data_IF_838802850438
#
_entry.id   IF_838802850438
#
_cell.length_a   1.000
_cell.length_b   1.000
_cell.length_c   1.000
_cell.angle_alpha   90.00
_cell.angle_beta   90.00
_cell.angle_gamma   90.00
#
_symmetry.space_group_name_H-M   'P 1'
#
loop_
_entity.id
_entity.type
_entity.pdbx_description
1 polymer ?
#
# COMPACT_ATOMS: atom_id res chain seq x y z
N UNK A 1 -44.07 -15.12 10.02
CA UNK A 1 -43.29 -13.88 9.46
C UNK A 1 -43.37 -14.60 8.02
N UNK A 2 -43.41 -13.86 6.90
CA UNK A 2 -42.51 -13.96 5.59
C UNK A 2 -41.63 -13.98 5.40
N UNK A 3 -40.76 -14.73 4.74
CA UNK A 3 -39.33 -14.72 4.14
C UNK A 3 -39.00 -13.28 3.87
N UNK A 4 -39.45 -12.06 3.42
CA UNK A 4 -39.21 -11.37 3.23
C UNK A 4 -39.40 -9.70 4.44
N UNK A 5 -39.93 -10.26 5.47
CA UNK A 5 -40.09 -9.91 7.22
C UNK A 5 -39.04 -10.19 7.79
N UNK A 6 -38.19 -11.30 7.78
CA UNK A 6 -37.51 -12.06 8.42
C UNK A 6 -35.97 -11.23 7.84
N UNK A 7 -35.63 -11.25 6.35
CA UNK A 7 -34.80 -10.52 5.82
C UNK A 7 -34.92 -8.62 6.14
N UNK A 8 -36.13 -8.02 6.12
CA UNK A 8 -36.10 -6.47 6.43
C UNK A 8 -36.00 -6.05 8.25
N UNK A 9 -36.53 -7.07 9.12
CA UNK A 9 -36.03 -7.48 10.27
C UNK A 9 -34.37 -7.23 10.56
N UNK A 10 -33.84 -8.30 9.54
CA UNK A 10 -32.07 -8.43 10.12
C UNK A 10 -31.66 -7.34 8.96
N UNK A 11 -31.80 -6.61 7.81
CA UNK A 11 -31.32 -5.68 7.36
C UNK A 11 -31.71 -4.28 8.45
N UNK A 12 -32.54 -4.14 8.97
CA UNK A 12 -32.97 -3.41 9.48
C UNK A 12 -32.51 -3.01 11.23
N UNK A 13 -31.70 -4.12 11.75
CA UNK A 13 -30.83 -4.52 12.66
C UNK A 13 -29.44 -3.86 12.06
N UNK A 14 -29.27 -4.03 11.25
CA UNK A 14 -27.79 -2.99 10.34
C UNK A 14 -27.87 -2.32 10.21
N UNK A 15 -29.00 -1.37 10.18
CA UNK A 15 -29.17 -0.27 9.82
C UNK A 15 -29.27 -0.25 8.26
N UNK A 16 -30.02 -1.20 7.48
CA UNK A 16 -30.24 -0.96 6.25
C UNK A 16 -31.46 -0.94 5.90
N UNK A 17 -31.89 0.14 5.11
CA UNK A 17 -33.42 0.91 4.98
C UNK A 17 -34.01 -0.57 3.62
N UNK A 18 -35.28 -0.78 4.04
CA UNK A 18 -35.77 -1.87 3.05
C UNK A 18 -36.95 -1.18 2.72
N UNK A 19 -37.77 -1.55 1.28
CA UNK A 19 -38.97 -1.27 1.08
C UNK A 19 -39.09 -2.75 0.10
N UNK A 20 -40.86 -3.21 0.56
CA UNK A 20 -41.18 -4.24 0.00
C UNK A 20 -42.34 -3.66 -0.71
N UNK A 21 -42.58 -4.07 -2.22
CA UNK A 21 -43.82 -3.88 -2.54
C UNK A 21 -43.78 -5.19 -3.71
N UNK A 22 -45.50 -5.63 -3.54
CA UNK A 22 -46.16 -6.71 -4.18
C UNK A 22 -45.06 -8.25 -3.69
N UNK A 23 -44.68 -8.73 -4.59
CA UNK A 23 -43.80 -10.13 -4.55
C UNK A 23 -42.28 -9.30 -4.50
N UNK A 24 -41.96 -8.85 -4.39
CA UNK A 24 -40.28 -7.69 -4.63
C UNK A 24 -39.94 -7.08 -3.56
N UNK A 25 -38.82 -7.23 -3.38
CA UNK A 25 -37.93 -6.22 -1.61
C UNK A 25 -37.31 -5.67 -2.85
N UNK A 26 -37.09 -4.40 -2.08
CA UNK A 26 -35.76 -3.56 -2.73
C UNK A 26 -35.16 -3.18 -1.48
N UNK A 27 -33.72 -2.99 -1.63
CA UNK A 27 -32.81 -2.27 -1.36
C UNK A 27 -32.10 -1.20 -1.65
N UNK A 28 -32.21 -0.13 -0.88
CA UNK A 28 -31.06 0.87 -1.76
C UNK A 28 -29.69 0.52 -1.26
N UNK A 29 -28.68 1.24 -2.69
CA UNK A 29 -27.51 1.57 -2.18
C UNK A 29 -27.22 2.61 -2.32
N UNK A 30 -27.24 2.91 -3.85
CA UNK A 30 -26.90 4.25 -3.62
C UNK A 30 -28.35 5.56 -4.27
N UNK A 31 -28.71 6.38 -4.50
CA UNK A 31 -29.68 6.93 -5.45
C UNK A 31 -29.78 6.28 -7.18
N UNK A 32 -28.54 6.22 -7.79
CA UNK A 32 -28.82 5.52 -8.77
C UNK A 32 -28.92 3.67 -9.24
N UNK A 33 -28.38 3.09 -7.91
CA UNK A 33 -28.63 1.60 -7.62
C UNK A 33 -29.67 1.07 -6.39
N UNK A 34 -30.03 -0.21 -6.77
CA UNK A 34 -31.07 -0.75 -5.44
C UNK A 34 -30.50 -2.02 -5.44
N UNK A 35 -30.72 -2.73 -4.60
CA UNK A 35 -30.55 -4.42 -4.76
C UNK A 35 -32.25 -5.06 -5.06
N UNK A 36 -32.49 -6.04 -5.92
CA UNK A 36 -33.62 -6.41 -5.26
C UNK A 36 -33.81 -7.62 -5.00
N UNK A 37 -34.57 -8.56 -4.51
CA UNK A 37 -35.10 -9.77 -3.97
C UNK A 37 -36.62 -9.98 -4.65
N UNK A 38 -36.55 -11.31 -5.43
CA UNK A 38 -37.64 -12.23 -6.38
C UNK A 38 -37.43 -13.54 -5.56
N UNK A 39 -39.07 -13.42 -4.38
CA UNK A 39 -38.86 -14.55 -3.83
C UNK A 39 -39.18 -15.90 -5.14
N UNK A 40 -38.22 -16.84 -4.75
CA UNK A 40 -38.14 -17.85 -5.85
C UNK A 40 -39.39 -19.29 -5.85
N UNK A 41 -39.44 -19.77 -4.02
CA UNK A 41 -40.33 -20.88 -3.78
C UNK A 41 -40.56 -20.05 -2.52
N UNK A 42 -42.22 -20.38 -2.31
CA UNK A 42 -42.98 -19.78 -0.64
C UNK A 42 -42.67 -20.86 0.51
N UNK A 43 -42.35 -21.96 0.00
CA UNK A 43 -42.74 -23.08 1.19
C UNK A 43 -40.61 -23.03 1.85
N UNK A 44 -39.87 -22.53 0.80
CA UNK A 44 -38.19 -22.92 1.19
C UNK A 44 -37.69 -21.27 1.46
N UNK A 45 -37.23 -20.54 1.71
CA UNK A 45 -36.80 -19.45 2.15
C UNK A 45 -35.75 -19.46 0.90
N UNK A 46 -35.92 -18.80 -0.44
CA UNK A 46 -35.11 -18.72 -1.39
C UNK A 46 -35.53 -17.40 -2.13
N UNK A 47 -34.75 -16.51 -2.65
CA UNK A 47 -34.39 -15.09 -3.47
C UNK A 47 -33.19 -15.06 -4.11
N UNK A 48 -34.19 -14.65 -5.72
CA UNK A 48 -33.07 -14.31 -6.37
C UNK A 48 -32.69 -13.21 -6.28
N UNK A 49 -31.62 -12.42 -6.31
CA UNK A 49 -30.94 -11.43 -5.68
C UNK A 49 -30.38 -10.34 -6.96
N UNK A 50 -30.86 -9.33 -7.22
CA UNK A 50 -30.28 -8.51 -8.85
C UNK A 50 -29.62 -7.10 -8.37
N UNK A 51 -29.15 -6.76 -9.29
CA UNK A 51 -28.51 -5.32 -8.76
C UNK A 51 -29.34 -4.69 -10.19
N UNK A 52 -30.21 -3.89 -9.57
CA UNK A 52 -30.57 -2.78 -10.40
C UNK A 52 -30.67 -1.33 -10.70
N UNK A 53 -30.78 -0.51 -11.31
CA UNK A 53 -30.67 1.02 -11.17
C UNK A 53 -31.98 1.27 -11.02
N UNK A 54 -31.85 2.32 -9.92
CA UNK A 54 -33.43 2.49 -9.02
C UNK A 54 -33.97 3.58 -9.69
N UNK A 55 -33.93 4.57 -10.72
CA UNK A 55 -34.69 5.16 -11.66
C UNK A 55 -35.37 4.79 -12.74
N UNK A 56 -35.16 3.51 -13.23
CA UNK A 56 -35.94 3.34 -14.40
C UNK A 56 -37.32 3.04 -14.68
N UNK A 57 -37.62 3.98 -15.58
CA UNK A 57 -39.38 4.30 -15.69
C UNK A 57 -39.87 2.84 -16.13
N UNK A 58 -41.10 2.09 -15.83
CA UNK A 58 -41.48 0.92 -16.38
C UNK A 58 -41.51 0.66 -18.36
N UNK A 59 -41.37 1.81 -18.68
CA UNK A 59 -41.29 1.95 -19.87
C UNK A 59 -40.08 1.77 -20.90
N UNK A 60 -38.92 1.87 -20.09
CA UNK A 60 -37.41 1.95 -20.74
C UNK A 60 -36.73 0.46 -20.89
N UNK A 61 -37.04 0.09 -21.76
CA UNK A 61 -36.58 -1.23 -22.45
C UNK A 61 -35.40 -1.63 -22.35
N UNK A 62 -33.91 -0.64 -21.83
CA UNK A 62 -33.02 -0.33 -22.18
C UNK A 62 -32.02 -1.23 -20.83
N UNK A 63 -32.32 -0.98 -19.85
CA UNK A 63 -31.68 -1.12 -18.19
C UNK A 63 -32.20 -2.66 -17.88
N UNK A 64 -31.30 -3.27 -17.66
CA UNK A 64 -31.19 -4.76 -16.90
C UNK A 64 -30.84 -5.24 -16.18
N UNK A 65 -32.38 -5.39 -15.21
CA UNK A 65 -31.50 -6.36 -13.33
C UNK A 65 -30.79 -7.23 -13.63
N UNK A 66 -29.69 -7.19 -13.40
CA UNK A 66 -29.08 -8.58 -13.22
C UNK A 66 -28.38 -9.67 -12.54
N UNK A 67 -28.70 -11.08 -12.17
CA UNK A 67 -28.63 -11.78 -11.11
C UNK A 67 -27.24 -11.43 -10.40
N UNK A 68 -26.84 -11.12 -9.41
CA UNK A 68 -25.72 -11.42 -8.80
C UNK A 68 -25.70 -12.22 -7.95
N UNK A 69 -26.92 -12.80 -6.97
CA UNK A 69 -26.49 -14.09 -6.56
C UNK A 69 -28.21 -14.56 -6.13
N UNK A 70 -28.20 -16.02 -5.19
CA UNK A 70 -29.00 -16.46 -4.82
C UNK A 70 -29.07 -16.53 -3.40
N UNK A 71 -29.70 -16.38 -2.86
CA UNK A 71 -30.06 -16.27 -1.29
C UNK A 71 -31.46 -17.44 -0.50
N UNK A 72 -30.64 -18.25 0.26
CA UNK A 72 -31.51 -19.47 0.50
C UNK A 72 -31.60 -19.69 1.96
N UNK A 73 -31.52 -18.23 2.56
CA UNK A 73 -31.11 -17.82 4.14
C UNK A 73 -31.38 -16.53 4.52
N UNK A 74 -32.15 -15.88 5.57
CA UNK A 74 -32.05 -14.67 5.66
C UNK A 74 -30.48 -14.10 5.91
N UNK A 75 -29.32 -14.65 6.57
CA UNK A 75 -27.82 -14.70 6.60
C UNK A 75 -27.61 -14.78 5.03
N UNK A 76 -27.59 -15.26 4.22
CA UNK A 76 -27.43 -15.24 3.14
C UNK A 76 -27.62 -13.51 2.07
N UNK A 77 -29.17 -13.44 2.25
CA UNK A 77 -29.87 -12.43 1.82
C UNK A 77 -28.59 -11.48 2.45
N UNK A 78 -28.57 -10.71 3.85
CA UNK A 78 -27.96 -10.09 3.94
C UNK A 78 -26.57 -9.68 4.43
N UNK A 79 -25.91 -11.33 3.82
CA UNK A 79 -24.74 -11.23 3.32
C UNK A 79 -24.50 -10.43 2.05
N UNK A 80 -25.39 -10.94 1.07
CA UNK A 80 -25.39 -10.77 -0.29
C UNK A 80 -25.27 -8.94 -0.56
N UNK A 81 -26.83 -8.33 0.58
CA UNK A 81 -26.58 -6.77 0.70
C UNK A 81 -25.19 -6.34 0.72
N UNK A 82 -24.95 -6.72 2.22
CA UNK A 82 -23.23 -5.87 2.90
C UNK A 82 -22.32 -6.26 1.91
N UNK A 83 -22.19 -6.98 1.39
CA UNK A 83 -21.14 -7.15 0.40
C UNK A 83 -20.92 -6.15 -1.07
N UNK A 84 -22.46 -6.03 -1.63
CA UNK A 84 -22.46 -4.92 -2.94
C UNK A 84 -22.27 -3.41 -1.68
N UNK A 85 -23.30 -3.27 -1.18
CA UNK A 85 -23.32 -2.11 -0.40
C UNK A 85 -21.54 -2.08 -0.24
N UNK A 86 -20.85 -2.24 0.62
CA UNK A 86 -19.17 -2.36 0.61
C UNK A 86 -18.43 -2.26 -0.62
N UNK A 87 -19.30 -2.54 -1.49
CA UNK A 87 -18.06 -2.72 -2.75
C UNK A 87 -18.69 -1.10 -3.39
N UNK A 88 -19.49 -0.68 -3.64
CA UNK A 88 -19.81 0.40 -3.76
C UNK A 88 -19.66 1.75 -2.80
N UNK A 89 -19.47 1.17 -1.65
CA UNK A 89 -18.49 2.30 -0.98
C UNK A 89 -17.06 2.51 -0.83
N UNK A 90 -16.19 1.57 -1.49
CA UNK A 90 -14.99 1.01 -2.27
C UNK A 90 -14.83 2.12 -3.13
N UNK A 91 -15.68 1.95 -4.20
CA UNK A 91 -16.08 3.13 -5.50
C UNK A 91 -16.18 4.24 -5.13
N UNK A 92 -17.19 4.54 -4.20
CA UNK A 92 -17.28 5.79 -3.98
C UNK A 92 -16.16 6.41 -3.51
N UNK A 93 -15.73 5.71 -2.40
CA UNK A 93 -14.36 6.65 -1.85
C UNK A 93 -12.97 7.10 -2.77
N UNK A 94 -12.85 5.51 -3.78
CA UNK A 94 -11.87 5.96 -4.55
C UNK A 94 -12.04 6.88 -5.52
N UNK A 95 -13.54 6.87 -5.98
CA UNK A 95 -13.96 8.13 -6.95
C UNK A 95 -13.53 9.78 -6.44
N UNK A 96 -14.48 9.87 -4.92
CA UNK A 96 -14.44 10.67 -4.17
C UNK A 96 -12.81 11.24 -4.15
N UNK A 97 -11.68 10.36 -3.33
CA UNK A 97 -10.05 10.63 -4.25
C UNK A 97 -9.74 11.09 -5.11
N UNK A 98 -10.22 10.76 -6.30
CA UNK A 98 -9.21 11.14 -7.84
C UNK A 98 -9.98 12.05 -8.02
N UNK A 99 -11.49 12.03 -7.97
CA UNK A 99 -11.69 13.59 -8.28
C UNK A 99 -11.69 14.48 -7.25
N UNK A 100 -10.77 14.61 -6.33
CA UNK A 100 -10.81 15.45 -5.58
C UNK A 100 -11.92 16.21 -4.65
N UNK A 101 -13.24 15.75 -4.40
CA UNK A 101 -14.49 16.26 -4.61
C UNK A 101 -14.55 16.85 -2.58
N UNK A 102 -13.50 16.56 -1.88
CA UNK A 102 -13.28 17.31 -0.62
C UNK A 102 -12.60 18.29 -0.34
N UNK A 103 -13.02 19.45 0.30
CA UNK A 103 -11.84 20.13 0.36
C UNK A 103 -11.07 20.23 1.06
N UNK A 104 -10.72 19.07 1.90
CA UNK A 104 -9.67 18.67 3.02
C UNK A 104 -8.19 18.00 1.86
N UNK A 105 -9.10 18.04 0.80
CA UNK A 105 -7.71 16.96 -0.26
C UNK A 105 -7.71 17.63 -1.34
N UNK A 106 -8.03 18.97 -1.21
CA UNK A 106 -7.85 19.91 -2.61
C UNK A 106 -6.38 20.28 -3.27
N UNK A 107 -5.53 19.86 -2.51
CA UNK A 107 -4.46 20.40 -2.83
C UNK A 107 -3.78 18.79 -3.34
N UNK A 108 -4.34 17.83 -2.92
CA UNK A 108 -3.63 16.47 -3.24
C UNK A 108 -4.21 15.99 -4.87
N UNK A 109 -3.47 15.48 -5.82
CA UNK A 109 -3.90 15.13 -6.70
C UNK A 109 -3.63 13.35 -6.68
N UNK A 110 -3.96 12.77 -6.40
CA UNK A 110 -4.40 11.13 -6.55
C UNK A 110 -4.52 10.95 -7.71
N UNK A 111 -3.90 9.66 -8.59
CA UNK A 111 -3.62 9.08 -9.70
C UNK A 111 -3.90 7.74 -9.02
N UNK A 112 -4.43 7.16 -9.63
CA UNK A 112 -4.84 5.37 -9.67
C UNK A 112 -3.72 4.56 -9.97
N UNK A 113 -3.10 3.90 -9.25
CA UNK A 113 -2.25 2.93 -9.89
C UNK A 113 -2.10 1.61 -11.05
N UNK A 114 -1.31 1.64 -11.64
CA UNK A 114 -2.03 0.91 -13.37
C UNK A 114 -1.81 -0.48 -12.48
N UNK A 115 -1.28 -0.90 -11.88
CA UNK A 115 -1.40 -2.62 -11.42
C UNK A 115 -2.31 -3.21 -10.10
N UNK A 116 -2.88 -2.12 -9.49
CA UNK A 116 -4.28 -1.99 -8.61
C UNK A 116 -5.15 -1.00 -8.76
N UNK A 117 -6.61 -1.28 -9.08
CA UNK A 117 -6.90 -0.36 -8.96
C UNK A 117 -7.63 0.00 -7.41
N UNK A 118 -7.27 -0.63 -6.60
CA UNK A 118 -7.58 -0.49 -5.30
C UNK A 118 -6.97 0.31 -4.63
N UNK A 119 -5.63 0.71 -5.49
CA UNK A 119 -4.61 1.75 -5.05
C UNK A 119 -4.81 2.92 -5.28
N UNK A 120 -4.73 4.45 -4.77
CA UNK A 120 -4.12 5.64 -5.36
C UNK A 120 -3.05 5.89 -4.73
N UNK A 121 -2.23 7.25 -5.27
CA UNK A 121 -0.94 7.59 -5.15
C UNK A 121 -1.33 8.82 -5.38
N UNK A 122 -0.61 9.58 -4.38
CA UNK A 122 -0.27 11.11 -4.49
C UNK A 122 0.92 11.38 -4.34
N UNK A 123 1.45 12.59 -5.23
CA UNK A 123 2.75 12.89 -4.88
C UNK A 123 3.08 14.17 -3.82
N UNK A 124 3.55 13.78 -2.71
CA UNK A 124 3.90 14.81 -1.75
C UNK A 124 4.75 15.24 -1.26
N UNK A 125 5.37 16.44 -0.53
CA UNK A 125 7.01 16.82 -0.47
C UNK A 125 7.48 16.88 -1.65
N UNK A 126 8.46 16.62 -1.27
CA UNK A 126 9.71 16.88 -2.60
C UNK A 126 9.95 15.46 -3.29
N UNK A 127 10.15 14.33 -2.39
CA UNK A 127 10.66 13.07 -2.85
C UNK A 127 9.94 12.21 -1.92
N UNK A 128 8.19 12.25 -1.58
CA UNK A 128 7.37 11.31 -0.96
C UNK A 128 6.41 11.30 -2.02
N UNK A 129 5.46 9.87 -1.02
CA UNK A 129 4.01 9.64 -1.99
C UNK A 129 3.41 9.28 -0.85
N UNK A 130 2.09 9.93 -1.15
CA UNK A 130 0.80 9.15 -0.16
C UNK A 130 0.04 7.94 -0.68
N UNK A 131 0.04 7.42 -0.02
CA UNK A 131 -0.37 5.69 -0.39
C UNK A 131 -2.19 5.24 0.12
N UNK A 132 -2.96 5.21 -0.78
CA UNK A 132 -4.45 5.34 0.06
C UNK A 132 -4.85 3.79 -0.59
N UNK A 133 -4.71 2.27 0.15
CA UNK A 133 -5.66 1.28 -0.70
C UNK A 133 -6.49 1.35 -0.17
N UNK A 134 -7.95 1.42 -0.77
CA UNK A 134 -8.99 1.13 -0.29
C UNK A 134 -9.79 -0.43 -0.72
N UNK A 135 -9.77 -1.38 0.27
CA UNK A 135 -10.78 -2.00 -0.02
C UNK A 135 -11.75 -2.93 1.15
N UNK A 136 -11.99 -3.95 0.69
CA UNK A 136 -12.80 -4.86 1.71
C UNK A 136 -12.08 -6.03 2.83
N UNK A 137 -12.00 -5.60 3.97
CA UNK A 137 -11.85 -6.67 5.22
C UNK A 137 -12.72 -6.92 5.91
N UNK A 138 -12.88 -8.31 6.16
CA UNK A 138 -14.03 -8.89 6.33
C UNK A 138 -15.42 -8.49 6.75
N UNK A 139 -15.49 -8.00 5.56
CA UNK A 139 -16.68 -7.54 4.42
C UNK A 139 -17.19 -6.12 5.37
N UNK A 140 -16.36 -5.50 5.70
CA UNK A 140 -16.40 -3.80 6.42
C UNK A 140 -15.04 -3.14 4.98
N UNK A 141 -15.52 -2.26 4.43
CA UNK A 141 -14.94 -1.29 3.20
C UNK A 141 -13.83 -0.50 4.25
N UNK A 142 -12.79 -0.14 4.20
CA UNK A 142 -11.33 -0.08 4.72
C UNK A 142 -10.45 0.46 3.87
N UNK A 143 -9.67 1.63 4.48
CA UNK A 143 -8.95 2.92 3.62
C UNK A 143 -7.52 2.19 4.63
N UNK A 144 -6.65 2.01 4.03
CA UNK A 144 -5.19 1.79 4.62
C UNK A 144 -4.46 2.91 3.88
N UNK A 145 -3.69 3.38 4.56
CA UNK A 145 -2.69 4.80 4.54
C UNK A 145 -1.37 4.58 4.85
N UNK A 146 -0.29 4.90 3.75
CA UNK A 146 0.68 4.57 4.64
C UNK A 146 1.24 6.00 3.29
N UNK A 147 2.44 6.53 4.27
CA UNK A 147 3.38 7.70 3.68
C UNK A 147 4.82 6.91 3.27
N UNK A 148 5.41 7.61 2.14
CA UNK A 148 6.47 6.45 1.56
C UNK A 148 7.52 7.84 1.67
N UNK A 149 8.88 8.12 2.15
CA UNK A 149 9.97 8.52 1.83
C UNK A 149 10.52 7.73 1.11
N UNK A 150 11.28 8.67 -0.09
CA UNK A 150 12.36 8.40 -0.62
C UNK A 150 13.74 8.91 -0.74
N UNK A 151 14.85 8.26 -0.07
CA UNK A 151 16.13 8.65 -0.03
C UNK A 151 17.14 8.60 -0.79
N UNK A 152 16.91 8.89 -2.68
CA UNK A 152 17.86 9.39 -3.58
C UNK A 152 18.28 10.35 -3.08
N UNK A 153 19.57 10.72 -3.07
CA UNK A 153 20.18 12.09 -3.70
C UNK A 153 20.24 11.37 -5.13
N UNK A 154 20.24 12.78 -5.92
CA UNK A 154 20.38 12.20 -7.50
C UNK A 154 22.11 11.78 -8.00
N UNK A 155 23.26 12.17 -6.77
CA UNK A 155 24.32 11.40 -6.79
C UNK A 155 23.95 9.84 -6.71
N UNK A 156 22.93 9.74 -5.76
CA UNK A 156 23.21 7.63 -5.62
C UNK A 156 22.50 6.81 -6.81
N UNK A 157 21.44 7.90 -7.61
CA UNK A 157 20.90 7.36 -8.74
C UNK A 157 21.78 7.30 -9.81
N UNK A 158 22.92 7.78 -10.01
CA UNK A 158 23.86 8.12 -11.08
C UNK A 158 24.82 6.92 -10.65
N UNK A 159 24.87 6.65 -9.62
CA UNK A 159 25.59 5.34 -9.36
C UNK A 159 25.28 3.83 -9.07
N UNK A 160 24.13 4.13 -8.66
CA UNK A 160 23.43 2.68 -8.92
C UNK A 160 22.83 2.46 -10.68
N UNK A 161 22.67 3.54 -11.70
CA UNK A 161 22.36 3.22 -13.05
C UNK A 161 24.20 3.14 -13.72
N UNK A 162 25.26 4.03 -12.74
CA UNK A 162 26.52 3.43 -13.22
C UNK A 162 27.20 2.24 -13.19
N UNK A 163 26.88 1.68 -11.54
CA UNK A 163 26.81 0.12 -11.58
C UNK A 163 25.85 -1.05 -12.64
N UNK A 164 24.63 -0.48 -12.86
CA UNK A 164 23.51 -1.40 -13.77
C UNK A 164 24.30 -1.93 -14.95
N UNK A 165 24.39 -0.40 -15.71
CA UNK A 165 25.38 -0.27 -16.81
C UNK A 165 26.98 -1.04 -16.39
N UNK A 166 27.68 -1.38 -15.33
CA UNK A 166 28.79 -1.86 -15.38
C UNK A 166 28.25 -3.44 -15.25
N UNK A 167 27.71 -3.51 -14.69
CA UNK A 167 26.88 -4.96 -14.58
C UNK A 167 26.46 -5.72 -16.13
N UNK A 168 25.73 -5.15 -16.70
CA UNK A 168 25.43 -5.51 -18.40
C UNK A 168 26.49 -5.34 -19.36
N UNK A 169 27.60 -4.71 -18.79
CA UNK A 169 29.18 -5.01 -19.28
C UNK A 169 29.78 -6.23 -18.99
N UNK A 170 29.83 -6.43 -17.66
CA UNK A 170 30.41 -7.49 -17.15
C UNK A 170 29.66 -8.72 -17.39
N UNK A 171 28.45 -8.87 -17.32
CA UNK A 171 28.23 -10.08 -17.76
C UNK A 171 28.55 -10.85 -19.08
N UNK A 172 28.84 -10.13 -20.13
CA UNK A 172 29.63 -10.76 -21.64
C UNK A 172 30.71 -10.57 -21.74
N UNK A 173 31.77 -11.00 -20.56
CA UNK A 173 33.20 -11.47 -20.64
C UNK A 173 33.41 -12.75 -20.59
N UNK A 174 32.14 -13.66 -20.54
CA UNK A 174 32.25 -14.85 -20.75
C UNK A 174 31.90 -15.57 -22.31
N UNK A 175 31.65 -14.31 -23.18
CA UNK A 175 31.13 -15.32 -24.40
C UNK A 175 32.18 -14.38 -25.48
N UNK A 176 33.04 -14.51 -25.27
CA UNK A 176 34.63 -14.83 -26.47
C UNK A 176 34.49 -14.00 -27.94
N UNK A 177 32.88 -14.48 -28.57
CA UNK A 177 32.84 -14.68 -29.74
C UNK A 177 32.12 -13.34 -30.66
N UNK A 178 31.65 -11.85 -29.77
CA UNK A 178 30.97 -10.78 -30.48
C UNK A 178 32.12 -9.75 -30.55
N UNK A 179 32.25 -9.39 -31.86
CA UNK A 179 33.14 -8.52 -32.18
C UNK A 179 32.30 -6.77 -31.97
N UNK A 180 33.07 -5.63 -31.73
CA UNK A 180 32.69 -4.65 -31.36
C UNK A 180 31.75 -3.65 -32.06
N UNK A 181 31.53 -4.44 -33.54
CA UNK A 181 30.53 -3.38 -33.93
C UNK A 181 28.87 -4.36 -33.61
N UNK A 182 29.10 -5.38 -33.68
CA UNK A 182 27.84 -6.36 -32.92
C UNK A 182 27.68 -6.02 -31.65
N UNK A 183 28.29 -5.79 -31.14
CA UNK A 183 28.28 -5.21 -29.40
C UNK A 183 27.60 -3.87 -29.30
N UNK A 184 27.95 -3.20 -30.21
CA UNK A 184 27.46 -1.88 -29.81
C UNK A 184 25.82 -1.97 -30.46
N UNK A 185 25.31 -2.81 -31.49
CA UNK A 185 24.28 -2.77 -32.02
C UNK A 185 23.58 -3.40 -31.32
N UNK A 186 23.99 -4.22 -30.35
CA UNK A 186 22.95 -4.93 -29.48
C UNK A 186 22.66 -4.39 -28.28
N UNK A 187 23.73 -2.87 -27.67
CA UNK A 187 23.53 -2.38 -26.72
C UNK A 187 22.64 -0.90 -27.40
N UNK A 188 22.56 -0.43 -28.90
CA UNK A 188 21.66 0.47 -29.24
C UNK A 188 20.66 -0.08 -29.81
N UNK A 189 20.35 -1.64 -29.34
CA UNK A 189 18.71 -2.06 -29.30
C UNK A 189 18.15 -2.64 -28.18
N UNK A 190 19.11 -2.44 -26.84
CA UNK A 190 18.48 -2.38 -25.65
C UNK A 190 18.08 -0.84 -25.43
N UNK A 191 16.64 -1.18 -24.90
CA UNK A 191 16.43 0.28 -24.92
C UNK A 191 16.38 0.19 -23.01
N UNK A 192 17.49 0.79 -22.17
CA UNK A 192 17.94 0.93 -21.11
C UNK A 192 16.59 1.83 -20.71
N UNK A 193 16.22 2.56 -21.23
CA UNK A 193 14.94 3.56 -20.72
C UNK A 193 14.38 2.75 -19.66
N UNK A 194 13.76 1.56 -20.46
CA UNK A 194 13.15 0.48 -19.75
C UNK A 194 13.54 -0.37 -18.84
N UNK A 195 14.95 -0.24 -18.04
CA UNK A 195 15.18 -0.99 -16.72
C UNK A 195 14.01 -0.37 -15.57
N UNK A 196 12.92 -0.82 -15.27
CA UNK A 196 12.43 0.16 -14.38
C UNK A 196 13.22 0.10 -13.31
N UNK A 197 13.67 1.78 -12.60
CA UNK A 197 14.07 1.62 -11.73
C UNK A 197 13.19 1.51 -10.30
N UNK A 198 13.03 0.02 -9.90
CA UNK A 198 12.21 0.22 -8.84
C UNK A 198 12.44 1.18 -7.45
N UNK A 199 12.12 2.23 -7.47
CA UNK A 199 12.12 2.70 -6.11
C UNK A 199 11.62 2.33 -5.25
N UNK A 200 12.65 1.95 -4.63
CA UNK A 200 12.81 1.40 -3.41
C UNK A 200 12.29 2.63 -2.00
N UNK A 201 10.72 2.53 -1.28
CA UNK A 201 10.82 3.72 -0.12
C UNK A 201 11.91 3.34 0.68
N UNK A 202 12.58 4.30 1.09
CA UNK A 202 13.78 4.43 2.16
C UNK A 202 12.99 3.95 3.25
N UNK A 203 11.72 4.61 3.99
CA UNK A 203 10.85 4.58 4.90
C UNK A 203 9.78 4.85 4.50
N UNK A 204 9.20 3.56 5.20
CA UNK A 204 7.50 3.71 4.79
C UNK A 204 6.81 3.61 6.39
N UNK A 205 5.84 4.98 6.63
CA UNK A 205 5.03 5.45 7.78
C UNK A 205 3.37 4.72 7.72
N UNK A 206 3.28 4.04 8.10
CA UNK A 206 2.06 3.33 8.33
C UNK A 206 1.04 4.21 9.31
N UNK A 207 0.46 5.01 8.59
CA UNK A 207 -0.96 5.89 8.90
C UNK A 207 -2.01 5.42 9.53
N UNK A 208 -2.31 4.42 9.27
CA UNK A 208 -3.42 3.46 10.09
C UNK A 208 -4.57 3.12 8.86
N UNK A 209 -5.86 1.98 9.48
CA UNK A 209 -6.57 1.58 8.41
C UNK A 209 -8.13 2.52 8.91
N UNK A 210 -8.74 2.81 7.84
CA UNK A 210 -9.74 3.56 8.39
C UNK A 210 -10.99 3.34 7.63
N UNK A 211 -12.38 2.57 8.42
CA UNK A 211 -13.39 2.47 8.11
C UNK A 211 -14.74 3.85 8.26
N UNK A 212 -14.25 4.67 8.71
CA UNK A 212 -14.64 6.28 8.88
C UNK A 212 -13.90 7.13 8.05
N UNK A 213 -14.26 7.11 6.30
CA UNK A 213 -13.92 8.00 5.62
C UNK A 213 -14.12 9.53 5.53
N UNK A 214 -15.02 9.72 6.71
CA UNK A 214 -15.03 11.59 6.97
C UNK A 214 -13.50 11.77 7.98
N UNK A 215 -13.14 10.85 9.04
CA UNK A 215 -11.65 10.99 9.73
C UNK A 215 -10.53 10.76 8.60
N UNK A 216 -10.75 10.00 7.28
CA UNK A 216 -9.76 9.41 6.51
C UNK A 216 -9.52 10.98 5.66
N UNK A 217 -10.34 11.44 4.98
CA UNK A 217 -9.91 12.57 4.71
C UNK A 217 -9.84 13.75 5.53
N UNK A 218 -9.86 14.03 6.93
CA UNK A 218 -8.66 14.65 7.99
C UNK A 218 -7.77 14.07 8.22
N UNK A 219 -7.25 13.22 7.86
CA UNK A 219 -5.76 12.53 7.84
C UNK A 219 -5.17 12.93 6.91
N UNK A 220 -5.94 12.99 5.70
CA UNK A 220 -5.07 12.68 4.20
C UNK A 220 -4.74 14.50 4.14
N UNK A 221 -5.90 15.30 4.63
CA UNK A 221 -5.96 17.12 4.56
C UNK A 221 -4.25 17.34 5.79
N UNK A 222 -4.13 16.68 6.75
CA UNK A 222 -2.75 16.66 7.59
C UNK A 222 -2.07 16.07 7.26
N UNK A 223 -1.96 15.02 6.25
CA UNK A 223 -0.57 14.96 5.90
C UNK A 223 -0.40 15.77 5.09
N UNK A 224 -0.99 16.13 3.87
CA UNK A 224 -0.83 17.41 3.04
C UNK A 224 0.39 18.84 3.62
N UNK A 225 -0.42 19.31 4.78
CA UNK A 225 0.34 19.66 5.75
C UNK A 225 1.39 19.84 6.26
N UNK A 226 1.78 17.88 6.76
CA UNK A 226 2.80 17.63 7.52
C UNK A 226 3.96 17.25 6.22
N UNK A 227 3.73 17.05 5.39
CA UNK A 227 4.69 15.96 4.55
C UNK A 227 5.91 16.38 4.12
N UNK A 228 6.30 17.90 4.36
CA UNK A 228 7.33 18.36 4.42
C UNK A 228 8.18 18.07 5.44
N UNK A 229 7.81 17.65 6.71
CA UNK A 229 8.30 17.90 8.09
C UNK A 229 8.45 16.28 8.20
N UNK A 230 8.04 15.45 7.56
CA UNK A 230 7.89 14.32 7.63
C UNK A 230 8.92 13.56 6.81
N UNK A 231 9.22 14.44 5.75
CA UNK A 231 9.94 13.73 4.71
C UNK A 231 11.46 14.02 4.97
N UNK A 232 11.95 15.14 5.83
CA UNK A 232 12.96 15.66 6.54
C UNK A 232 13.27 14.92 7.60
N UNK A 233 12.00 14.08 8.41
CA UNK A 233 12.23 13.22 9.35
C UNK A 233 12.86 11.20 8.91
N UNK A 234 12.56 11.20 8.00
CA UNK A 234 12.35 9.69 7.15
C UNK A 234 13.78 9.81 6.42
N UNK A 235 14.10 10.90 5.55
CA UNK A 235 14.95 10.68 5.12
C UNK A 235 16.76 10.59 6.16
N UNK A 236 17.67 9.96 5.30
CA UNK A 236 18.63 9.23 6.27
C UNK A 236 19.06 10.74 6.92
N UNK A 237 19.88 10.52 8.17
CA UNK A 237 20.76 11.74 8.69
C UNK A 237 22.22 11.91 7.70
N UNK A 238 22.45 12.85 7.00
CA UNK A 238 24.01 12.93 6.70
C UNK A 238 24.90 13.55 8.02
N UNK A 239 25.70 11.93 8.12
CA UNK A 239 26.28 12.38 8.82
C UNK A 239 27.53 13.29 9.04
N UNK A 240 27.89 13.54 7.95
CA UNK A 240 29.25 14.79 7.10
C UNK A 240 28.35 16.58 8.26
N UNK A 241 26.82 16.19 8.27
CA UNK A 241 26.48 17.67 8.65
C UNK A 241 25.97 17.72 10.60
N UNK A 242 26.31 16.57 11.05
CA UNK A 242 26.34 16.70 12.73
C UNK A 242 27.71 16.67 13.07
N UNK A 243 28.41 17.51 13.52
CA UNK A 243 29.14 17.94 14.87
C UNK A 243 28.95 17.22 16.00
N UNK A 244 28.95 16.06 15.81
CA UNK A 244 29.16 15.12 17.38
C UNK A 244 29.36 16.09 18.67
N UNK A 245 27.77 16.41 19.48
CA UNK A 245 27.78 17.32 20.50
C UNK A 245 29.17 16.84 21.19
N UNK A 246 30.36 17.40 21.72
CA UNK A 246 31.10 17.12 22.65
C UNK A 246 30.65 16.84 23.49
N UNK A 247 30.88 15.33 23.40
CA UNK A 247 30.26 14.59 25.15
C UNK A 247 31.69 14.57 26.52
N UNK A 248 31.12 15.65 27.12
CA UNK A 248 31.98 15.74 27.89
C UNK A 248 32.11 14.17 29.07
N UNK A 249 33.23 13.67 28.44
CA UNK A 249 33.62 12.16 29.12
C UNK A 249 33.87 12.09 30.18
N UNK A 250 32.36 12.47 31.38
CA UNK A 250 32.09 12.36 32.54
C UNK A 250 32.39 11.43 33.37
N UNK A 251 32.82 10.11 32.70
CA UNK A 251 32.96 8.91 33.14
C UNK A 251 35.00 8.77 32.98
N UNK A 252 35.97 9.47 33.45
CA UNK A 252 37.04 9.27 32.93
C UNK A 252 37.30 8.16 32.88
N UNK A 253 38.34 7.42 32.11
CA UNK A 253 39.68 6.56 32.32
C UNK A 253 40.42 7.26 32.37
N UNK A 254 41.23 7.66 33.86
CA UNK A 254 42.52 8.16 34.12
C UNK A 254 43.78 7.68 33.02
N UNK A 255 43.97 9.01 32.73
CA UNK A 255 45.69 9.04 32.46
C UNK A 255 46.57 7.97 32.86
N UNK A 256 47.01 7.24 32.45
CA UNK A 256 48.34 6.16 32.22
C UNK A 256 48.77 5.92 31.10
N UNK A 257 49.65 6.68 30.54
CA UNK A 257 50.41 6.60 29.50
C UNK A 257 51.40 7.93 29.22
N UNK A 258 52.24 7.75 30.71
CA UNK A 258 53.82 8.12 30.23
C UNK A 258 54.67 7.58 31.29
N UNK A 259 55.55 6.74 30.99
CA UNK A 259 56.95 6.95 32.14
C UNK A 259 57.06 6.16 33.52
N UNK A 260 57.51 4.53 33.33
CA UNK A 260 58.44 4.27 34.53
C UNK A 260 58.55 2.88 34.59
N UNK A 261 59.29 1.75 33.72
CA UNK A 261 60.36 0.60 34.22
C UNK A 261 60.81 -0.20 33.19
N UNK A 262 62.34 0.39 32.69
CA UNK A 262 63.17 -0.74 32.28
C UNK A 262 63.43 -1.26 32.83
N UNK A 263 63.90 -2.70 32.89
CA UNK A 263 63.46 -3.75 34.25
C UNK A 263 63.73 -5.55 33.94
N UNK A 264 64.99 -5.81 33.48
CA UNK A 264 65.69 -6.76 33.40
C UNK A 264 65.39 -8.05 32.07
N UNK A 265 66.43 -7.57 31.16
CA UNK A 265 66.28 -9.14 30.38
C UNK A 265 66.46 -10.54 30.96
N UNK A 266 65.23 -11.30 30.62
CA UNK A 266 65.27 -12.82 30.82
C UNK A 266 65.87 -13.77 29.70
N UNK A 267 67.30 -13.72 29.07
CA UNK A 267 67.32 -15.13 27.98
C UNK A 267 66.67 -16.15 27.84
N UNK A 268 65.83 -16.36 27.03
CA UNK A 268 65.41 -17.99 26.35
C UNK A 268 65.96 -18.20 24.95
N UNK A 269 67.51 -18.89 25.45
CA UNK A 269 68.18 -19.73 24.34
C UNK A 269 67.63 -20.99 24.10
N UNK A 270 66.98 -21.02 23.03
CA UNK A 270 66.65 -22.20 22.34
C UNK A 270 67.74 -23.11 21.85
N UNK A 271 67.73 -24.61 22.68
CA UNK A 271 68.76 -25.43 21.84
C UNK A 271 67.96 -26.46 22.94
N UNK A 272 67.28 -27.45 21.61
CA UNK A 272 67.41 -28.25 21.12
C UNK A 272 67.62 -29.86 22.30
N UNK A 273 67.21 -31.08 21.90
CA UNK A 273 67.21 -32.32 21.35
C UNK A 273 67.39 -33.39 22.55
N UNK A 274 66.28 -34.11 22.04
CA UNK A 274 66.43 -35.84 22.42
C UNK A 274 66.63 -36.14 23.39
N UNK A 275 65.28 -37.57 22.68
CA UNK A 275 65.87 -38.90 23.68
C UNK A 275 65.37 -39.52 25.01
N UNK A 276 64.14 -39.94 25.63
CA UNK A 276 64.05 -41.78 24.83
C UNK A 276 63.95 -41.93 26.13
N UNK A 277 62.99 -43.04 26.16
CA UNK A 277 63.08 -44.23 27.25
C UNK A 277 62.15 -44.27 27.80
N UNK A 278 61.42 -45.16 28.03
CA UNK A 278 60.44 -46.40 29.46
C UNK A 278 59.18 -45.46 29.98
#
# INVERSE_FOLDING_TARGET
>A
MSFFEDIASALDAEGIESRVNDDVMFVPITSDLEIQFIEIDPLLPAANVYIAAADVDEDDEEFEAVLVSVAFSVDDAVEAVSRHIATDQVVTVLRDLLEGTDERIAELEFAQDELNPHLVVAEVANDSELRVLVETIDGVPSAIVRFLAFDFDEDDLDDIEDEAVAQAWEVDEEDEDLDEADRIALFDNADFDEVPIVEVPAEALELGTYTDFDRLFDVLGLVSEQALDWEAQLVSFDDEDYEEPDVYDIFGEDDEDEDFFDGEESDFEDETDEDNEK
#
